data_IF_782371840476
#
_entry.id   IF_782371840476
#
_cell.length_a   1.000
_cell.length_b   1.000
_cell.length_c   1.000
_cell.angle_alpha   90.00
_cell.angle_beta   90.00
_cell.angle_gamma   90.00
#
_symmetry.space_group_name_H-M   'P 1'
#
loop_
_entity.id
_entity.type
_entity.pdbx_description
1 polymer ?
#
# COMPACT_ATOMS: atom_id res chain seq x y z
N UNK A 1 33.46 31.12 1.69
CA UNK A 1 33.24 30.84 3.59
C UNK A 1 31.64 30.82 3.53
N UNK A 2 31.01 29.93 3.63
CA UNK A 2 29.54 29.48 4.09
C UNK A 2 29.46 28.20 4.37
N UNK A 3 30.02 28.17 5.65
CA UNK A 3 29.77 26.68 6.30
C UNK A 3 28.48 26.90 7.56
N UNK A 4 27.91 26.39 7.38
CA UNK A 4 27.10 25.88 8.55
C UNK A 4 25.36 26.34 8.53
N UNK A 5 24.43 25.19 8.65
CA UNK A 5 23.28 25.27 9.42
C UNK A 5 21.97 24.33 7.92
N UNK A 6 22.81 23.03 7.97
CA UNK A 6 21.68 21.97 7.91
C UNK A 6 21.94 21.41 9.43
N UNK A 7 20.72 21.87 9.68
CA UNK A 7 20.21 21.20 10.97
C UNK A 7 19.27 19.99 10.66
N UNK A 8 20.20 18.50 10.57
CA UNK A 8 19.35 17.99 10.50
C UNK A 8 18.43 17.86 11.70
N UNK A 9 16.86 17.83 11.42
CA UNK A 9 15.77 17.83 12.87
C UNK A 9 15.79 16.29 12.89
N UNK A 10 16.77 15.99 14.03
CA UNK A 10 16.35 14.47 14.42
C UNK A 10 15.08 14.46 15.39
N UNK A 11 14.45 13.78 14.45
CA UNK A 11 13.15 13.66 15.13
C UNK A 11 13.26 12.89 16.19
N UNK A 12 12.41 13.17 17.49
CA UNK A 12 12.82 12.80 18.66
C UNK A 12 12.20 11.21 18.01
N UNK A 13 12.86 10.22 19.18
CA UNK A 13 12.90 8.62 18.79
C UNK A 13 11.26 8.40 18.99
N UNK A 14 10.66 7.67 18.16
CA UNK A 14 9.43 7.16 17.82
C UNK A 14 9.51 6.17 19.23
N UNK A 15 8.40 5.94 19.60
CA UNK A 15 8.39 4.85 21.11
C UNK A 15 6.52 4.87 21.05
N UNK A 16 6.47 3.62 22.22
CA UNK A 16 5.23 3.25 22.15
C UNK A 16 4.56 2.93 20.67
N UNK A 17 3.27 3.81 20.71
CA UNK A 17 1.74 3.48 19.43
C UNK A 17 2.48 4.28 18.26
N UNK A 18 3.73 5.14 18.44
CA UNK A 18 3.87 6.02 16.83
C UNK A 18 4.79 4.88 16.22
N UNK A 19 5.79 3.74 16.51
CA UNK A 19 6.72 2.71 16.14
C UNK A 19 5.01 1.85 15.38
N UNK A 20 4.05 1.39 16.01
CA UNK A 20 3.40 0.51 15.77
C UNK A 20 2.23 1.14 14.40
N UNK A 21 2.17 2.33 14.32
CA UNK A 21 1.63 2.62 13.26
C UNK A 21 2.56 3.18 11.83
N UNK A 22 3.57 2.91 12.13
CA UNK A 22 5.05 3.39 11.21
C UNK A 22 4.89 2.30 10.26
N UNK A 23 4.87 1.83 9.25
CA UNK A 23 4.63 0.52 8.34
C UNK A 23 6.05 -0.07 8.01
N UNK A 24 6.77 0.93 8.06
CA UNK A 24 8.37 0.75 7.69
C UNK A 24 9.09 0.12 9.17
N UNK A 25 8.75 0.83 10.49
CA UNK A 25 9.55 0.07 11.33
C UNK A 25 8.29 -0.54 12.50
N UNK A 26 7.33 -1.18 11.96
CA UNK A 26 6.68 -1.91 12.56
C UNK A 26 6.81 -3.24 12.21
N UNK A 27 7.29 -4.27 13.51
CA UNK A 27 7.55 -5.63 13.21
C UNK A 27 6.40 -6.63 14.08
N UNK A 28 5.79 -6.18 14.47
CA UNK A 28 4.19 -6.87 15.30
C UNK A 28 4.63 -7.73 16.29
N UNK A 29 4.47 -9.08 16.38
CA UNK A 29 4.81 -9.83 16.74
C UNK A 29 6.89 -10.27 17.14
N UNK A 30 7.50 -9.86 16.33
CA UNK A 30 8.91 -9.93 15.95
C UNK A 30 9.89 -9.12 16.66
N UNK A 31 9.04 -7.85 17.74
CA UNK A 31 9.84 -7.19 18.26
C UNK A 31 10.56 -8.46 19.39
N UNK A 32 11.63 -7.89 19.57
CA UNK A 32 12.47 -8.77 20.76
C UNK A 32 11.95 -8.09 21.94
N UNK A 33 12.17 -9.03 23.13
CA UNK A 33 11.93 -8.68 24.37
C UNK A 33 12.36 -6.98 24.68
N UNK A 34 14.01 -6.76 24.21
CA UNK A 34 14.62 -5.75 24.92
C UNK A 34 13.95 -4.65 23.74
N UNK A 35 13.56 -4.73 22.39
CA UNK A 35 13.15 -3.47 22.19
C UNK A 35 12.25 -3.15 22.64
N UNK A 36 11.09 -4.11 22.87
CA UNK A 36 9.73 -3.66 23.24
C UNK A 36 10.10 -3.13 24.96
N UNK A 37 11.05 -3.13 26.01
CA UNK A 37 10.80 -2.27 26.79
C UNK A 37 11.56 -1.08 26.36
N UNK A 38 12.68 -1.14 25.39
CA UNK A 38 13.20 0.62 25.19
C UNK A 38 12.26 1.33 24.02
N UNK A 39 11.23 0.78 23.51
CA UNK A 39 9.99 1.42 23.04
C UNK A 39 8.89 1.70 23.43
N UNK A 40 8.77 0.86 24.93
CA UNK A 40 7.48 0.77 25.41
C UNK A 40 6.22 0.56 25.26
N UNK A 41 6.67 -0.88 24.54
CA UNK A 41 6.20 -1.08 23.43
C UNK A 41 5.13 -2.94 24.72
N UNK A 42 5.41 -2.58 26.11
CA UNK A 42 5.26 -3.63 26.74
C UNK A 42 3.38 -3.28 27.15
N UNK A 43 2.68 -4.65 26.86
CA UNK A 43 1.03 -4.09 27.17
C UNK A 43 0.58 -4.14 25.76
N UNK A 44 1.50 -3.54 24.54
CA UNK A 44 0.13 -3.18 23.52
C UNK A 44 0.61 -3.92 22.35
N UNK A 45 1.20 -5.58 22.96
CA UNK A 45 1.15 -6.57 22.09
C UNK A 45 0.94 -7.55 22.90
N UNK A 46 0.53 -9.01 22.12
CA UNK A 46 0.90 -10.76 22.94
C UNK A 46 1.98 -10.29 23.52
N UNK A 47 2.63 -11.67 24.74
CA UNK A 47 3.29 -12.46 25.04
C UNK A 47 4.28 -12.89 24.22
N UNK A 48 3.88 -13.38 22.88
CA UNK A 48 4.31 -14.40 22.18
C UNK A 48 5.69 -13.36 21.50
N UNK A 49 6.95 -13.69 21.12
CA UNK A 49 7.92 -13.31 20.44
C UNK A 49 8.51 -13.99 19.70
N UNK A 50 8.02 -13.55 17.80
CA UNK A 50 8.70 -14.33 16.91
C UNK A 50 10.38 -14.26 16.42
N UNK A 51 10.49 -15.33 16.65
CA UNK A 51 12.13 -15.53 17.07
C UNK A 51 12.60 -16.03 15.42
N UNK A 52 11.88 -16.47 14.38
CA UNK A 52 12.22 -16.84 13.17
C UNK A 52 13.01 -16.30 12.49
N UNK A 53 13.97 -17.14 11.93
CA UNK A 53 15.03 -16.98 10.86
C UNK A 53 14.30 -16.15 10.09
N UNK A 54 15.47 -15.35 9.11
CA UNK A 54 14.58 -14.83 7.56
C UNK A 54 14.54 -15.94 6.14
N UNK A 55 15.44 -17.39 6.59
CA UNK A 55 15.24 -18.39 5.85
C UNK A 55 14.01 -19.40 6.58
N UNK A 56 13.41 -19.13 7.90
CA UNK A 56 11.87 -19.59 8.41
C UNK A 56 10.77 -19.15 8.12
N UNK A 57 9.86 -20.06 8.07
CA UNK A 57 8.05 -19.72 7.95
C UNK A 57 7.97 -18.80 9.50
N UNK A 58 8.02 -17.89 9.78
CA UNK A 58 7.94 -17.18 10.91
C UNK A 58 6.38 -17.39 11.75
N UNK A 59 6.28 -17.02 12.53
CA UNK A 59 4.21 -17.38 13.26
C UNK A 59 3.67 -16.15 12.66
N UNK A 60 4.17 -14.88 12.03
CA UNK A 60 3.02 -14.09 11.94
C UNK A 60 2.86 -14.27 10.02
N UNK A 61 3.92 -15.17 9.25
CA UNK A 61 3.41 -15.49 8.23
C UNK A 61 2.84 -16.76 7.81
N UNK A 62 3.02 -17.58 9.02
CA UNK A 62 2.20 -18.56 8.87
C UNK A 62 0.70 -18.43 9.43
N UNK A 63 0.31 -17.31 10.31
CA UNK A 63 -1.11 -16.72 10.70
C UNK A 63 -2.06 -15.85 9.86
N UNK A 64 -0.64 -15.37 8.61
CA UNK A 64 -0.87 -14.35 7.64
C UNK A 64 -1.69 -15.13 6.61
N UNK A 65 -0.97 -16.35 6.24
CA UNK A 65 -1.37 -17.15 5.13
C UNK A 65 -3.12 -17.99 5.53
N UNK A 66 -2.92 -18.52 6.55
CA UNK A 66 -4.08 -19.40 7.20
C UNK A 66 -5.50 -17.91 7.43
N UNK A 67 -5.08 -16.58 7.62
CA UNK A 67 -6.51 -15.97 7.53
C UNK A 67 -6.42 -15.47 6.28
N UNK A 68 -5.54 -15.64 5.19
CA UNK A 68 -5.61 -15.62 3.32
C UNK A 68 -6.69 -16.53 2.99
N UNK A 69 -5.80 -17.81 3.22
CA UNK A 69 -6.72 -19.14 2.68
C UNK A 69 -8.49 -19.49 3.33
N UNK A 70 -8.97 -18.58 4.49
CA UNK A 70 -10.32 -18.50 5.22
C UNK A 70 -11.05 -17.35 4.72
N UNK A 71 -10.34 -16.30 3.81
CA UNK A 71 -11.49 -15.43 3.10
C UNK A 71 -11.90 -16.56 1.59
N UNK A 72 -12.78 -15.94 1.66
CA UNK A 72 -13.90 -16.52 0.63
C UNK A 72 -13.49 -15.74 -0.36
N UNK A 73 -13.88 -14.44 -0.96
CA UNK A 73 -13.58 -13.90 -2.06
C UNK A 73 -11.84 -13.34 -2.60
N UNK A 74 -11.34 -13.49 -3.50
CA UNK A 74 -10.12 -12.97 -3.83
C UNK A 74 -10.04 -11.35 -3.83
N UNK A 75 -11.27 -10.29 -3.25
CA UNK A 75 -11.41 -9.19 -3.55
C UNK A 75 -11.06 -8.70 -1.79
N UNK A 76 -11.37 -9.47 -0.60
CA UNK A 76 -11.03 -9.71 0.52
C UNK A 76 -9.52 -10.47 0.90
N UNK A 77 -9.04 -10.55 -0.21
CA UNK A 77 -7.96 -11.47 -0.02
C UNK A 77 -6.66 -10.19 -0.04
N UNK A 78 -7.21 -9.28 -1.55
CA UNK A 78 -6.35 -8.59 -2.30
C UNK A 78 -6.78 -6.93 -0.44
N UNK A 79 -7.44 -6.64 -0.22
CA UNK A 79 -8.00 -5.57 0.86
C UNK A 79 -7.03 -6.50 1.52
N UNK A 80 -7.11 -7.61 2.55
CA UNK A 80 -6.16 -7.81 3.61
C UNK A 80 -4.92 -8.00 3.25
N UNK A 81 -4.12 -8.07 2.05
CA UNK A 81 -2.61 -8.11 1.91
C UNK A 81 -2.31 -6.60 1.61
N UNK A 82 -3.67 -5.23 0.85
CA UNK A 82 -3.30 -4.12 1.28
C UNK A 82 -3.28 -3.98 2.19
N UNK A 83 -3.91 -4.10 3.42
CA UNK A 83 -3.87 -3.77 4.76
C UNK A 83 -2.15 -4.23 5.57
N UNK A 84 -2.11 -5.35 5.10
CA UNK A 84 -1.03 -6.15 5.47
C UNK A 84 0.49 -4.77 5.07
N UNK A 85 0.47 -4.73 4.31
CA UNK A 85 1.29 -3.72 3.42
C UNK A 85 1.10 -2.23 4.34
N UNK A 86 -0.06 -1.85 4.42
CA UNK A 86 -0.20 -0.45 5.22
C UNK A 86 0.42 -0.56 6.34
N UNK A 87 0.57 -2.24 7.36
CA UNK A 87 0.57 -1.74 8.79
C UNK A 87 1.77 -2.60 8.96
N UNK A 88 2.29 -3.73 8.18
CA UNK A 88 3.43 -3.91 8.28
C UNK A 88 4.52 -4.48 6.71
N UNK A 89 5.09 -3.40 6.54
CA UNK A 89 5.91 -3.96 5.34
C UNK A 89 6.84 -4.32 4.96
N UNK A 90 7.95 -4.93 5.78
CA UNK A 90 9.12 -5.72 5.71
C UNK A 90 7.90 -7.35 5.73
N UNK A 91 6.88 -7.69 6.48
CA UNK A 91 6.31 -8.80 6.38
C UNK A 91 5.55 -9.09 5.51
N UNK A 92 5.13 -7.75 5.11
CA UNK A 92 4.28 -7.87 3.98
C UNK A 92 5.12 -8.62 2.27
N UNK A 93 6.17 -8.58 2.15
CA UNK A 93 7.13 -8.29 1.05
C UNK A 93 7.62 -9.49 1.17
N UNK A 94 8.37 -10.21 2.76
CA UNK A 94 8.57 -11.37 3.14
C UNK A 94 7.71 -12.74 2.75
N UNK A 95 6.81 -12.25 2.93
CA UNK A 95 5.35 -13.25 3.05
C UNK A 95 5.08 -13.29 1.43
N UNK A 96 5.24 -12.27 0.63
CA UNK A 96 5.34 -12.25 -0.78
C UNK A 96 6.35 -12.85 -2.05
N UNK A 97 7.65 -12.24 -1.11
CA UNK A 97 8.59 -13.16 -1.69
C UNK A 97 8.48 -14.60 -1.30
N UNK A 98 8.29 -15.12 -0.55
CA UNK A 98 8.25 -16.74 -0.75
C UNK A 98 6.47 -17.53 -0.69
N UNK A 99 5.88 -16.93 -1.06
CA UNK A 99 4.57 -17.47 -1.75
C UNK A 99 4.47 -16.73 -3.31
N UNK A 100 5.28 -16.35 -4.28
CA UNK A 100 4.91 -15.48 -5.33
C UNK A 100 3.70 -15.95 -5.98
N UNK A 101 4.08 -17.41 -6.23
CA UNK A 101 3.05 -17.99 -7.42
C UNK A 101 1.55 -17.67 -6.88
N UNK A 102 1.37 -18.36 -5.67
CA UNK A 102 -0.34 -18.25 -5.08
C UNK A 102 -0.45 -16.30 -4.71
N UNK A 103 0.16 -15.45 -4.59
CA UNK A 103 -0.25 -14.17 -4.23
C UNK A 103 0.01 -13.03 -5.09
N UNK A 104 1.10 -13.30 -5.96
CA UNK A 104 0.57 -12.83 -7.76
C UNK A 104 -0.41 -12.14 -7.97
N UNK A 105 -1.09 -13.60 -8.28
CA UNK A 105 -2.60 -13.03 -8.97
C UNK A 105 -3.30 -12.19 -8.09
N UNK A 106 -3.34 -12.45 -7.07
CA UNK A 106 -4.32 -11.72 -5.68
C UNK A 106 -3.85 -10.33 -5.56
N UNK A 107 -2.08 -9.60 -5.86
CA UNK A 107 -2.01 -8.59 -5.98
C UNK A 107 -2.07 -7.36 -7.23
N UNK A 108 -2.10 -8.35 -8.15
CA UNK A 108 -1.85 -8.23 -9.44
C UNK A 108 -2.95 -8.54 -10.40
N UNK A 109 -2.91 -8.52 -11.68
CA UNK A 109 -3.94 -9.45 -12.83
C UNK A 109 -4.03 -11.12 -12.09
N UNK A 110 -5.41 -11.11 -12.22
CA UNK A 110 -6.35 -10.42 -12.19
C UNK A 110 -7.01 -9.95 -11.63
N UNK A 111 -7.07 -9.87 -10.27
CA UNK A 111 -7.51 -9.55 -9.31
C UNK A 111 -7.45 -7.72 -8.77
N UNK A 112 -6.20 -7.02 -9.33
CA UNK A 112 -6.22 -5.72 -9.10
C UNK A 112 -7.02 -5.37 -10.32
N UNK A 113 -7.96 -5.82 -11.50
CA UNK A 113 -8.59 -5.26 -11.90
C UNK A 113 -10.37 -5.21 -11.43
N UNK A 114 -10.33 -6.16 -10.92
CA UNK A 114 -11.70 -6.20 -10.29
C UNK A 114 -11.49 -5.60 -8.92
N UNK A 115 -10.51 -5.19 -8.62
CA UNK A 115 -10.44 -4.17 -7.57
C UNK A 115 -10.30 -2.51 -7.50
N UNK A 116 -10.27 -2.55 -9.10
CA UNK A 116 -9.89 -1.05 -10.10
C UNK A 116 -11.45 -0.72 -9.96
N UNK A 117 -12.45 -1.74 -10.03
CA UNK A 117 -13.67 -1.35 -10.68
C UNK A 117 -14.58 -1.30 -9.61
N UNK A 118 -14.33 -2.03 -8.59
CA UNK A 118 -14.72 -1.36 -7.30
C UNK A 118 -13.90 -0.51 -5.88
N UNK A 119 -12.90 -0.12 -6.65
CA UNK A 119 -12.04 0.93 -6.32
C UNK A 119 -12.61 1.97 -4.88
N UNK A 120 -14.00 2.22 -4.74
CA UNK A 120 -14.74 2.92 -4.14
C UNK A 120 -14.70 2.45 -2.34
N UNK A 121 -15.02 0.85 -3.34
CA UNK A 121 -15.36 0.33 -2.01
C UNK A 121 -14.14 -0.54 -0.91
N UNK A 122 -13.01 -0.78 -1.89
CA UNK A 122 -11.38 -1.20 -1.48
C UNK A 122 -10.83 -0.01 -1.20
N UNK A 123 -10.91 1.12 -1.37
CA UNK A 123 -9.97 2.39 -0.96
C UNK A 123 -10.94 2.82 0.68
N UNK A 124 -9.03 2.32 1.25
CA UNK A 124 -9.33 2.23 2.59
C UNK A 124 -8.45 3.99 2.83
N UNK A 125 -7.43 3.90 2.77
CA UNK A 125 -6.17 5.04 2.83
C UNK A 125 -5.79 5.25 1.69
N UNK A 126 -4.88 6.31 2.52
CA UNK A 126 -4.53 7.53 1.49
C UNK A 126 -3.29 6.88 0.93
N UNK A 127 -2.71 5.70 0.12
CA UNK A 127 -1.83 5.79 -0.33
C UNK A 127 -1.11 6.27 -1.76
N UNK A 128 -1.89 6.64 -2.45
CA UNK A 128 -1.72 7.14 -3.81
C UNK A 128 -1.69 8.59 -3.58
N UNK A 129 -1.13 9.53 -4.64
CA UNK A 129 -1.17 10.52 -5.36
C UNK A 129 -2.08 10.78 -6.36
N UNK A 130 -2.89 10.78 -6.01
CA UNK A 130 -4.11 11.30 -7.03
C UNK A 130 -4.15 12.79 -7.59
N UNK A 131 -3.92 12.83 -9.07
CA UNK A 131 -3.71 14.11 -9.88
C UNK A 131 -5.14 14.41 -10.33
N UNK A 132 -5.77 15.74 -10.04
CA UNK A 132 -7.30 16.06 -10.79
C UNK A 132 -7.36 16.08 -12.24
N UNK A 133 -6.03 16.00 -12.99
CA UNK A 133 -6.06 15.73 -14.56
C UNK A 133 -6.26 14.77 -15.01
N UNK A 134 -5.18 14.08 -14.06
CA UNK A 134 -4.63 12.26 -14.29
C UNK A 134 -5.88 11.43 -13.96
N UNK A 135 -6.89 11.21 -14.75
CA UNK A 135 -7.77 9.95 -14.34
C UNK A 135 -7.76 8.86 -15.48
N UNK A 136 -6.97 8.35 -14.83
CA UNK A 136 -6.34 6.65 -15.82
C UNK A 136 -5.98 6.87 -17.24
N UNK A 137 -5.55 6.88 -17.80
CA UNK A 137 -5.86 7.03 -19.20
C UNK A 137 -5.31 5.63 -20.36
N UNK A 138 -3.99 4.98 -19.63
CA UNK A 138 -3.28 3.97 -20.40
C UNK A 138 -3.42 2.34 -19.82
N UNK A 139 -3.86 2.15 -18.76
CA UNK A 139 -3.37 1.05 -18.35
C UNK A 139 -4.78 0.11 -18.35
N UNK A 140 -6.40 0.65 -17.96
CA UNK A 140 -7.60 -0.15 -17.85
C UNK A 140 -7.79 -0.16 -18.46
N UNK A 141 -7.77 0.68 -20.12
CA UNK A 141 -8.24 0.90 -21.76
C UNK A 141 -7.88 0.05 -21.97
N UNK A 142 -6.72 -0.41 -22.31
CA UNK A 142 -5.88 -1.29 -23.50
C UNK A 142 -6.01 -2.90 -22.47
N UNK A 143 -6.02 -2.97 -21.33
CA UNK A 143 -5.64 -4.10 -21.47
C UNK A 143 -7.21 -4.88 -20.44
N UNK A 144 -8.06 -3.96 -20.21
CA UNK A 144 -9.85 -4.40 -20.32
C UNK A 144 -10.04 -3.81 -21.25
N UNK A 145 -10.52 -4.62 -22.56
CA UNK A 145 -11.67 -4.06 -23.61
C UNK A 145 -13.00 -4.23 -22.90
N UNK A 146 -13.54 -4.40 -21.65
CA UNK A 146 -14.78 -4.26 -21.68
C UNK A 146 -15.43 -3.31 -21.10
N UNK A 147 -14.82 -1.82 -20.87
CA UNK A 147 -15.34 -1.09 -20.05
C UNK A 147 -16.18 0.29 -20.92
N UNK A 148 -17.60 0.82 -20.55
CA UNK A 148 -17.80 1.99 -20.82
C UNK A 148 -16.93 3.16 -19.83
N UNK A 149 -16.86 4.42 -20.05
CA UNK A 149 -16.61 5.41 -19.09
C UNK A 149 -17.25 5.88 -18.57
N UNK A 150 -19.09 5.90 -19.59
CA UNK A 150 -20.34 6.43 -18.69
C UNK A 150 -20.71 5.63 -17.85
N UNK A 151 -20.46 4.55 -17.84
CA UNK A 151 -20.81 3.35 -16.54
C UNK A 151 -20.22 4.19 -15.04
N UNK A 152 -19.00 4.08 -15.05
CA UNK A 152 -18.64 4.91 -14.05
C UNK A 152 -18.54 6.25 -13.96
N UNK A 153 -18.79 7.28 -14.79
CA UNK A 153 -19.51 8.78 -14.67
C UNK A 153 -20.56 8.66 -14.12
N UNK A 154 -21.58 8.02 -13.92
CA UNK A 154 -22.96 7.55 -13.50
C UNK A 154 -23.01 7.25 -12.17
N UNK A 155 -22.14 6.00 -11.97
CA UNK A 155 -22.35 5.41 -10.81
C UNK A 155 -22.17 6.65 -9.63
N UNK A 156 -23.09 6.20 -8.10
CA UNK A 156 -22.96 7.30 -7.35
C UNK A 156 -21.82 7.38 -6.09
N UNK A 157 -21.15 6.49 -6.19
CA UNK A 157 -20.03 6.18 -6.00
C UNK A 157 -18.56 6.43 -5.98
N UNK A 158 -18.64 6.68 -7.56
CA UNK A 158 -17.57 7.52 -8.20
C UNK A 158 -17.32 8.54 -7.57
N UNK A 159 -15.72 8.19 -6.66
CA UNK A 159 -14.82 9.50 -6.44
C UNK A 159 -14.21 10.45 -7.22
N UNK A 160 -13.87 9.52 -8.41
CA UNK A 160 -12.78 10.14 -9.53
C UNK A 160 -13.40 11.68 -10.16
N UNK A 161 -12.85 12.38 -11.33
CA UNK A 161 -13.50 13.68 -11.68
C UNK A 161 -14.51 13.15 -12.72
N UNK A 162 -15.83 13.73 -12.43
CA UNK A 162 -17.05 13.59 -13.51
C UNK A 162 -16.78 14.32 -14.65
N UNK A 163 -15.93 13.64 -15.66
CA UNK A 163 -15.69 14.59 -16.68
C UNK A 163 -15.31 13.23 -17.64
N UNK A 164 -15.55 13.55 -18.86
CA UNK A 164 -15.00 13.05 -20.41
C UNK A 164 -13.54 13.37 -19.94
N UNK A 165 -12.11 12.59 -20.41
CA UNK A 165 -10.81 12.88 -20.60
C UNK A 165 -10.62 14.18 -21.18
N UNK A 166 -9.50 14.36 -20.70
CA UNK A 166 -8.88 16.00 -21.54
C UNK A 166 -7.99 15.18 -22.10
N UNK A 167 -8.12 15.85 -23.08
CA UNK A 167 -6.86 15.45 -24.41
C UNK A 167 -6.62 16.45 -24.85
N UNK A 168 -5.76 16.41 -25.77
CA UNK A 168 -4.61 17.61 -26.92
C UNK A 168 -3.74 18.31 -25.45
N UNK A 169 -2.95 19.47 -26.21
CA UNK A 169 -2.47 20.50 -25.42
C UNK A 169 -2.39 20.51 -24.20
N UNK A 170 -3.73 20.68 -23.74
CA UNK A 170 -3.91 20.81 -22.22
C UNK A 170 -3.83 19.71 -21.75
N UNK A 171 -3.85 18.08 -21.95
CA UNK A 171 -2.65 16.90 -21.00
C UNK A 171 -1.66 17.53 -21.63
N UNK A 172 -1.07 17.16 -22.81
CA UNK A 172 0.45 17.23 -23.06
C UNK A 172 1.04 18.23 -22.46
N UNK A 173 0.18 19.29 -22.04
CA UNK A 173 1.57 20.48 -21.03
C UNK A 173 1.01 19.95 -19.39
N UNK A 174 0.02 19.39 -18.95
CA UNK A 174 0.19 18.80 -17.96
C UNK A 174 1.48 17.97 -17.75
N UNK A 175 1.23 17.12 -18.56
CA UNK A 175 2.62 15.82 -18.41
C UNK A 175 3.97 16.33 -18.39
N UNK A 176 3.69 17.11 -19.25
CA UNK A 176 5.26 17.67 -19.43
C UNK A 176 5.51 19.04 -18.10
N UNK A 177 4.72 19.24 -17.47
CA UNK A 177 4.91 20.16 -16.14
C UNK A 177 4.76 19.02 -14.67
N UNK A 178 4.12 17.55 -15.28
CA UNK A 178 4.71 16.54 -14.02
C UNK A 178 5.72 15.97 -13.85
N UNK A 179 6.41 15.96 -15.28
CA UNK A 179 7.52 15.07 -15.68
C UNK A 179 8.80 16.10 -15.27
N UNK A 180 8.77 17.49 -15.41
CA UNK A 180 9.99 18.38 -14.86
C UNK A 180 9.78 18.64 -13.81
N UNK A 181 8.18 18.21 -12.77
CA UNK A 181 8.28 18.24 -11.33
C UNK A 181 9.11 17.16 -10.88
N UNK A 182 8.71 15.96 -11.52
CA UNK A 182 9.40 14.90 -10.85
C UNK A 182 10.91 14.64 -10.75
N UNK A 183 11.52 15.56 -12.44
CA UNK A 183 13.20 15.77 -12.45
C UNK A 183 13.69 17.03 -11.84
N UNK A 184 12.93 17.70 -10.91
CA UNK A 184 13.74 18.77 -10.51
C UNK A 184 13.86 17.98 -8.58
N UNK A 185 13.46 16.97 -8.43
CA UNK A 185 13.51 16.69 -6.96
C UNK A 185 15.31 15.73 -6.62
#
# INVERSE_FOLDING_TARGET
>A
MFSQNCQLTTNPPRTGVDILRDPLVNKGVSFSRMQRQNFKLTGLMPALVDTATPSEISYQERLAMERLHHLSSDLDKYDYLLRLYDTDRTHFFRMMNKNVEELTPLVYTPTVGAACQNYALVHAHGRWLIFRLLVASLIVFTAFPFWSLQQLLDDPLYFGLRQKRVTGDAYDNFVAEFMRSCAAV
#
